data_IF_581283035313
#
_entry.id   IF_581283035313
#
_cell.length_a   1.000
_cell.length_b   1.000
_cell.length_c   1.000
_cell.angle_alpha   90.00
_cell.angle_beta   90.00
_cell.angle_gamma   90.00
#
_symmetry.space_group_name_H-M   'P 1'
#
loop_
_entity.id
_entity.type
_entity.pdbx_description
1 polymer ?
#
# COMPACT_ATOMS: atom_id res chain seq x y z
N UNK A 1 7.17 3.89 -10.35
CA UNK A 1 5.90 3.66 -9.91
C UNK A 1 5.77 4.86 -9.68
N UNK A 2 3.96 5.61 -9.60
CA UNK A 2 3.26 6.82 -9.77
C UNK A 2 4.09 7.61 -8.51
N UNK A 3 4.30 8.63 -8.42
CA UNK A 3 4.72 9.63 -7.30
C UNK A 3 3.53 9.93 -6.21
N UNK A 4 3.95 9.61 -5.24
CA UNK A 4 3.56 9.85 -3.42
C UNK A 4 3.44 11.26 -2.88
N UNK A 5 2.58 12.01 -2.71
CA UNK A 5 2.66 13.87 -2.14
C UNK A 5 1.57 13.52 -1.91
N UNK A 6 0.92 13.98 -1.86
CA UNK A 6 -0.77 13.97 -0.89
C UNK A 6 -1.97 13.06 -1.49
N UNK A 7 -2.82 12.22 -0.38
CA UNK A 7 -3.79 11.16 -0.95
C UNK A 7 -4.75 12.13 -0.26
N UNK A 8 -6.08 12.52 -0.65
CA UNK A 8 -7.34 12.77 0.06
C UNK A 8 -7.80 11.95 -0.50
N UNK A 9 -8.83 10.99 0.37
CA UNK A 9 -10.06 9.82 -0.09
C UNK A 9 -10.86 9.15 1.07
N UNK A 10 -11.91 8.69 0.64
CA UNK A 10 -12.66 7.69 1.71
C UNK A 10 -11.80 7.25 2.43
N UNK A 11 -11.19 7.18 3.90
CA UNK A 11 -11.08 5.68 4.75
C UNK A 11 -11.94 4.80 4.81
N UNK A 12 -11.14 3.52 4.44
CA UNK A 12 -12.01 2.23 5.10
C UNK A 12 -11.84 1.62 6.52
N UNK A 13 -12.56 1.40 7.32
CA UNK A 13 -11.92 0.34 8.58
C UNK A 13 -12.07 -1.01 8.53
N UNK A 14 -10.53 -1.63 8.56
CA UNK A 14 -10.97 -2.81 8.67
C UNK A 14 -10.08 -2.95 9.62
N UNK A 15 -11.54 -3.58 10.92
CA UNK A 15 -11.09 -3.75 11.91
C UNK A 15 -10.15 -5.05 12.49
N UNK A 16 -9.51 -5.66 11.98
CA UNK A 16 -8.65 -6.82 11.88
C UNK A 16 -7.47 -6.79 11.98
N UNK A 17 -6.59 -7.46 13.31
CA UNK A 17 -5.33 -7.84 13.61
C UNK A 17 -5.38 -9.24 12.91
N UNK A 18 -3.58 -8.89 12.53
CA UNK A 18 -3.01 -10.51 11.86
C UNK A 18 -3.78 -10.58 10.63
N UNK A 19 -3.83 -9.53 9.88
CA UNK A 19 -4.39 -9.70 8.56
C UNK A 19 -3.22 -9.95 7.82
N UNK A 20 -3.09 -11.71 7.59
CA UNK A 20 -2.13 -12.17 6.70
C UNK A 20 -2.37 -11.88 4.93
N UNK A 21 -1.25 -12.15 4.36
CA UNK A 21 -1.33 -12.18 2.73
C UNK A 21 -2.03 -12.84 1.98
N UNK A 22 -2.24 -14.27 2.71
CA UNK A 22 -3.40 -15.05 2.29
C UNK A 22 -5.05 -14.25 2.27
N UNK A 23 -5.26 -13.84 3.15
CA UNK A 23 -6.59 -12.81 3.48
C UNK A 23 -6.60 -11.83 2.90
N UNK A 24 -4.88 -11.24 1.89
CA UNK A 24 -5.44 -10.09 1.12
C UNK A 24 -5.61 -10.47 0.21
N UNK A 25 -4.70 -11.81 -0.68
CA UNK A 25 -4.62 -12.10 -1.80
C UNK A 25 -4.83 -13.46 -1.78
N UNK A 26 -5.52 -14.54 -1.85
CA UNK A 26 -5.78 -15.49 -1.74
C UNK A 26 -4.64 -16.29 -2.59
N UNK A 27 -4.12 -17.45 -2.66
CA UNK A 27 -3.11 -18.24 -3.56
C UNK A 27 -3.22 -18.44 -5.00
N UNK A 28 -4.76 -19.18 -4.89
CA UNK A 28 -4.84 -18.96 -6.60
C UNK A 28 -4.76 -17.74 -8.00
N UNK A 29 -4.36 -16.86 -7.12
CA UNK A 29 -4.38 -15.73 -7.90
C UNK A 29 -3.09 -15.32 -7.84
N UNK A 30 -2.14 -15.96 -7.58
CA UNK A 30 -0.80 -15.56 -7.38
C UNK A 30 0.45 -16.47 -8.86
N UNK A 31 -0.70 -16.73 -9.26
CA UNK A 31 -0.11 -17.42 -11.10
C UNK A 31 0.49 -16.34 -11.61
N UNK A 32 -0.47 -14.90 -11.60
CA UNK A 32 -0.07 -14.05 -12.76
C UNK A 32 1.18 -13.07 -12.16
N UNK A 33 1.65 -12.94 -13.63
CA UNK A 33 2.86 -12.03 -13.33
C UNK A 33 3.14 -10.76 -14.00
N UNK A 34 1.13 -10.19 -14.11
CA UNK A 34 0.86 -8.86 -14.14
C UNK A 34 -0.01 -8.17 -12.78
N UNK A 35 0.72 -6.97 -12.51
CA UNK A 35 0.51 -6.01 -11.65
C UNK A 35 -1.39 -5.93 -11.41
N UNK A 36 -2.09 -5.62 -12.77
CA UNK A 36 -3.20 -5.15 -12.93
C UNK A 36 -4.18 -6.56 -12.79
N UNK A 37 -5.51 -6.04 -12.57
CA UNK A 37 -6.29 -7.19 -12.44
C UNK A 37 -6.35 -8.23 -11.71
N UNK A 38 -5.85 -7.54 -10.09
CA UNK A 38 -5.81 -8.14 -8.80
C UNK A 38 -6.77 -7.87 -8.01
N UNK A 39 -6.72 -6.44 -8.27
CA UNK A 39 -7.84 -5.54 -7.30
C UNK A 39 -9.24 -6.18 -7.22
N UNK A 40 -9.31 -6.85 -7.72
CA UNK A 40 -11.26 -7.80 -8.09
C UNK A 40 -10.91 -8.69 -6.85
N UNK A 41 -9.81 -9.00 -6.83
CA UNK A 41 -9.48 -10.98 -5.84
C UNK A 41 -9.16 -10.25 -4.21
N UNK A 42 -8.83 -8.81 -4.50
CA UNK A 42 -8.40 -8.76 -3.10
C UNK A 42 -9.27 -8.59 -1.76
N UNK A 43 -8.70 -9.31 -1.15
CA UNK A 43 -9.55 -10.08 0.13
C UNK A 43 -11.07 -10.71 -0.32
N UNK A 44 -10.63 -11.89 -1.56
CA UNK A 44 -11.81 -12.32 -2.17
C UNK A 44 -12.88 -12.59 -1.29
N UNK A 45 -11.86 -14.09 -0.39
CA UNK A 45 -12.96 -15.01 0.40
C UNK A 45 -13.16 -14.37 1.47
N UNK A 46 -13.13 -13.02 1.84
CA UNK A 46 -13.91 -12.17 2.63
C UNK A 46 -15.01 -11.48 2.06
N UNK A 47 -14.94 -11.28 0.69
CA UNK A 47 -15.68 -10.18 -0.18
C UNK A 47 -16.86 -10.79 -0.76
N UNK A 48 -16.53 -12.07 -1.24
CA UNK A 48 -17.09 -12.59 -1.85
C UNK A 48 -17.63 -14.36 -1.62
N UNK A 49 -19.10 -14.69 -1.49
CA UNK A 49 -19.47 -16.09 -1.50
C UNK A 49 -19.02 -17.66 -2.62
N UNK A 50 -19.14 -18.72 -2.20
CA UNK A 50 -18.65 -19.28 -3.14
C UNK A 50 -19.64 -18.84 -4.47
N UNK A 51 -20.49 -18.88 -4.58
CA UNK A 51 -21.24 -18.51 -5.66
C UNK A 51 -20.15 -17.32 -6.66
N UNK A 52 -19.82 -16.09 -6.08
CA UNK A 52 -19.28 -15.19 -6.10
C UNK A 52 -20.06 -14.05 -6.04
N UNK A 53 -21.22 -14.06 -4.96
CA UNK A 53 -22.27 -12.96 -4.95
C UNK A 53 -21.01 -12.58 -3.55
N UNK A 54 -21.12 -10.67 -3.80
CA UNK A 54 -20.85 -10.06 -2.90
C UNK A 54 -21.29 -10.28 -2.01
N UNK A 55 -20.34 -10.30 -0.09
CA UNK A 55 -20.55 -10.16 1.19
C UNK A 55 -20.98 -9.05 1.52
N UNK A 56 -22.02 -8.82 1.70
CA UNK A 56 -22.62 -7.11 2.05
C UNK A 56 -22.06 -6.41 3.24
N UNK A 57 -21.82 -7.72 3.92
CA UNK A 57 -21.48 -6.82 5.71
C UNK A 57 -19.84 -6.78 5.29
N UNK A 58 -18.86 -6.90 4.54
CA UNK A 58 -17.86 -6.80 4.51
C UNK A 58 -17.48 -5.19 3.85
N UNK A 59 -16.92 -4.75 4.71
CA UNK A 59 -16.12 -3.22 4.16
C UNK A 59 -16.12 -3.12 3.27
N UNK A 60 -15.24 -2.95 2.35
CA UNK A 60 -15.34 -2.80 0.98
C UNK A 60 -16.09 -3.06 -0.02
N UNK A 61 -17.09 -3.85 0.37
CA UNK A 61 -18.67 -3.94 -0.44
C UNK A 61 -19.77 -3.00 -0.57
N UNK A 62 -19.18 -2.62 0.81
CA UNK A 62 -20.29 -1.51 1.63
C UNK A 62 -20.18 -0.17 -0.01
N UNK A 63 -21.25 0.54 -0.62
CA UNK A 63 -21.10 1.34 -1.53
C UNK A 63 -20.34 2.69 -0.96
N UNK A 64 -20.05 2.86 0.21
CA UNK A 64 -19.52 4.19 1.03
C UNK A 64 -17.98 4.13 0.63
N UNK A 65 -17.45 2.79 0.50
CA UNK A 65 -15.86 2.37 1.15
C UNK A 65 -15.30 1.72 -0.73
N UNK A 66 -16.42 1.52 -1.26
CA UNK A 66 -15.78 0.43 -3.08
C UNK A 66 -14.98 1.51 -3.55
N UNK A 67 -14.96 3.14 -3.26
CA UNK A 67 -14.00 3.99 -4.02
C UNK A 67 -12.27 4.34 -2.85
N UNK A 68 -12.42 3.55 -1.85
CA UNK A 68 -11.85 4.05 -0.82
C UNK A 68 -10.10 3.69 -0.99
N UNK A 69 -9.31 5.63 -0.64
CA UNK A 69 -7.79 5.47 -1.00
C UNK A 69 -6.85 4.77 0.02
N UNK A 70 -7.85 4.66 1.04
CA UNK A 70 -6.92 4.54 2.48
C UNK A 70 -7.44 3.99 3.53
N UNK A 71 -6.68 2.82 3.69
CA UNK A 71 -7.13 1.50 4.69
C UNK A 71 -6.98 1.51 6.03
N UNK A 72 -7.54 1.78 7.13
CA UNK A 72 -7.56 1.49 8.56
C UNK A 72 -7.21 0.46 8.80
N UNK A 73 -6.36 -0.55 9.62
CA UNK A 73 -6.14 -1.37 9.82
C UNK A 73 -6.22 -1.86 11.14
N UNK A 74 -6.14 -3.29 11.86
CA UNK A 74 -5.27 -3.83 13.08
C UNK A 74 -3.86 -3.69 12.67
N UNK A 75 -3.10 -4.45 14.15
CA UNK A 75 -1.68 -4.59 14.32
C UNK A 75 -1.15 -5.92 13.34
N UNK A 76 -0.20 -6.23 13.23
CA UNK A 76 0.70 -7.21 12.95
C UNK A 76 -0.50 -6.75 10.93
N UNK A 77 -0.43 -5.94 10.74
CA UNK A 77 -1.46 -6.40 8.67
C UNK A 77 0.19 -6.93 7.94
N UNK A 78 -0.38 -7.51 6.68
CA UNK A 78 0.44 -8.50 6.25
C UNK A 78 1.29 -9.19 6.69
N UNK A 79 0.98 -9.77 7.81
CA UNK A 79 1.41 -10.79 8.08
C UNK A 79 1.87 -12.05 7.17
N UNK A 80 2.57 -13.46 7.56
CA UNK A 80 2.68 -14.32 6.55
C UNK A 80 3.66 -14.73 5.91
N UNK A 81 3.63 -14.92 4.22
CA UNK A 81 3.87 -15.17 3.27
C UNK A 81 4.33 -14.10 2.87
N UNK A 82 5.38 -14.18 2.37
CA UNK A 82 6.42 -12.74 1.65
C UNK A 82 5.72 -12.68 0.11
N UNK A 83 4.67 -11.61 -0.02
CA UNK A 83 3.70 -12.19 -1.21
C UNK A 83 3.54 -10.68 -1.69
N UNK A 84 4.36 -10.29 -2.96
CA UNK A 84 4.49 -8.58 -3.44
C UNK A 84 2.85 -8.71 -4.18
N UNK A 85 2.20 -9.75 -4.72
CA UNK A 85 0.94 -9.47 -5.22
C UNK A 85 -0.15 -8.86 -4.13
N UNK A 86 0.30 -8.86 -2.67
CA UNK A 86 -0.72 -8.65 -1.79
C UNK A 86 -0.42 -7.00 -2.09
N UNK A 87 0.55 -6.06 -1.69
CA UNK A 87 0.31 -4.97 -2.06
C UNK A 87 -0.39 -4.19 -4.17
N UNK A 88 0.20 -5.23 -4.75
CA UNK A 88 -0.32 -4.74 -5.84
C UNK A 88 -2.09 -4.95 -5.98
N UNK A 89 -2.58 -5.94 -5.26
CA UNK A 89 -3.96 -5.99 -5.01
C UNK A 89 -4.99 -4.85 -4.51
N UNK A 90 -3.85 -4.18 -3.10
CA UNK A 90 -4.44 -3.02 -2.51
C UNK A 90 -4.03 -2.03 -3.65
N UNK A 91 -3.21 -1.62 -4.32
CA UNK A 91 -2.44 -0.48 -5.51
C UNK A 91 -4.16 -0.90 -6.48
N UNK A 92 -4.36 -2.49 -6.78
CA UNK A 92 -5.45 -2.00 -8.37
C UNK A 92 -6.35 -2.08 -7.79
N UNK A 93 -7.09 -2.16 -6.48
CA UNK A 93 -8.13 -1.89 -6.06
C UNK A 93 -8.50 -0.27 -6.31
N UNK A 94 -7.18 0.44 -5.71
CA UNK A 94 -7.06 1.89 -5.61
C UNK A 94 -6.52 2.25 -4.03
N UNK A 95 -6.57 1.35 -3.65
CA UNK A 95 -5.61 1.73 -1.75
C UNK A 95 -4.44 2.24 -2.13
N UNK A 96 -3.90 3.60 -1.90
CA UNK A 96 -2.94 3.85 -1.70
C UNK A 96 -1.84 4.29 -0.43
N UNK A 97 -2.83 3.87 0.70
CA UNK A 97 -2.50 3.61 1.91
C UNK A 97 -2.96 3.15 3.27
N UNK A 98 -1.93 2.41 4.03
CA UNK A 98 -2.43 1.64 4.67
C UNK A 98 -1.99 2.25 5.90
N UNK A 99 -3.18 2.09 6.87
CA UNK A 99 -2.50 3.10 8.35
C UNK A 99 -2.93 1.85 9.64
N UNK A 100 -1.90 1.32 10.21
CA UNK A 100 -1.87 0.09 11.35
C UNK A 100 -0.74 0.68 12.20
N UNK A 101 -0.98 -0.21 13.41
CA UNK A 101 -0.13 0.00 14.94
C UNK A 101 1.07 -0.58 14.19
N UNK A 102 1.12 -1.96 13.49
CA UNK A 102 2.13 -2.35 13.23
C UNK A 102 2.26 -3.22 11.44
N UNK A 103 3.40 -3.39 10.88
CA UNK A 103 2.95 -4.28 9.83
C UNK A 103 4.43 -5.56 10.01
N UNK A 104 4.24 -6.41 9.12
CA UNK A 104 5.30 -7.74 8.80
C UNK A 104 6.31 -6.59 7.78
N UNK A 105 7.28 -6.92 8.33
CA UNK A 105 8.60 -6.26 7.99
C UNK A 105 8.72 -6.70 6.27
N UNK A 106 8.31 -7.55 5.66
CA UNK A 106 8.69 -7.56 3.92
C UNK A 106 7.37 -7.07 3.46
N UNK A 107 5.69 -6.81 3.91
CA UNK A 107 4.82 -6.49 3.48
C UNK A 107 5.51 -4.72 3.38
N UNK A 108 5.49 -4.14 4.47
CA UNK A 108 6.30 -2.86 5.22
C UNK A 108 6.95 -2.68 3.50
N UNK A 109 8.50 -3.65 3.84
CA UNK A 109 9.14 -3.41 2.53
C UNK A 109 8.44 -3.20 1.04
N UNK A 110 7.44 -4.06 0.91
CA UNK A 110 6.93 -4.45 -0.63
C UNK A 110 6.28 -2.82 -0.70
N UNK A 111 5.49 -2.74 0.04
CA UNK A 111 4.36 -1.52 0.08
C UNK A 111 5.20 -0.06 -0.81
N UNK A 112 6.29 -0.17 0.25
CA UNK A 112 7.26 0.89 -0.58
C UNK A 112 7.84 1.37 -2.12
N UNK A 113 7.83 -0.10 -2.56
CA UNK A 113 8.68 -0.62 -3.85
C UNK A 113 7.58 -0.84 -5.17
N UNK A 114 6.27 -0.52 -4.30
CA UNK A 114 5.12 -0.26 -5.48
C UNK A 114 4.10 0.73 -5.29
N UNK A 115 4.83 1.93 -4.58
CA UNK A 115 4.01 3.40 -4.19
C UNK A 115 2.71 3.33 -3.20
N UNK A 116 2.87 2.35 -2.56
CA UNK A 116 2.00 2.57 -1.42
C UNK A 116 2.61 3.16 -0.02
N UNK A 117 1.70 3.92 0.92
CA UNK A 117 2.83 4.65 2.02
C UNK A 117 2.09 3.64 3.10
N UNK A 118 2.75 2.77 3.50
CA UNK A 118 2.13 1.90 5.13
C UNK A 118 2.30 3.31 6.28
N UNK A 119 1.39 3.58 7.30
CA UNK A 119 2.22 4.35 8.24
C UNK A 119 1.78 3.45 9.34
N UNK A 120 2.68 3.69 9.76
CA UNK A 120 2.69 3.27 11.60
C UNK A 120 2.48 4.19 12.11
N UNK A 121 1.45 3.88 13.47
CA UNK A 121 0.48 4.94 14.40
C UNK A 121 0.63 4.15 15.96
N UNK A 122 0.89 4.81 17.20
CA UNK A 122 0.06 4.09 18.16
C UNK A 122 -1.01 3.54 18.28
N UNK A 123 -1.54 2.49 19.21
CA UNK A 123 -2.73 2.43 18.37
C UNK A 123 -4.47 3.33 19.26
N UNK A 124 -3.80 4.00 20.15
CA UNK A 124 -5.30 5.31 19.93
C UNK A 124 -5.34 6.15 19.01
N UNK A 125 -4.26 6.40 18.48
CA UNK A 125 -4.30 6.91 16.98
C UNK A 125 -4.78 6.39 15.75
N UNK A 126 -4.80 5.20 15.77
CA UNK A 126 -4.83 4.28 15.19
C UNK A 126 -6.69 3.72 15.23
N UNK A 127 -6.97 3.79 16.63
CA UNK A 127 -8.51 3.63 17.08
C UNK A 127 -9.52 4.86 16.82
N UNK A 128 -8.51 5.92 17.24
CA UNK A 128 -9.25 7.23 16.78
C UNK A 128 -9.42 7.64 15.01
N UNK A 129 -8.86 7.39 14.49
CA UNK A 129 -8.87 7.30 13.03
C UNK A 129 -10.09 6.04 12.06
N UNK A 130 -9.85 5.21 13.00
CA UNK A 130 -10.88 3.49 12.82
C UNK A 130 -12.43 4.43 13.08
N UNK A 131 -12.70 5.13 13.94
CA UNK A 131 -13.57 5.59 14.49
C UNK A 131 -14.15 7.12 13.25
N UNK A 132 -13.30 7.64 13.28
CA UNK A 132 -13.38 8.46 11.82
C UNK A 132 -13.66 7.85 10.72
N UNK A 133 -13.15 6.73 9.78
CA UNK A 133 -13.10 6.04 9.33
C UNK A 133 -14.73 5.12 9.25
N UNK A 134 -15.14 4.71 9.93
CA UNK A 134 -16.70 4.59 10.51
C UNK A 134 -17.74 5.64 9.78
N UNK A 135 -17.23 6.75 9.49
CA UNK A 135 -18.50 7.80 9.23
C UNK A 135 -19.17 7.62 7.57
N UNK A 136 -18.42 6.88 6.96
CA UNK A 136 -18.74 5.83 5.45
C UNK A 136 -18.17 7.02 4.98
N UNK A 137 -19.28 7.37 3.64
CA UNK A 137 -18.92 8.27 2.59
C UNK A 137 -18.18 9.59 3.03
N UNK A 138 -18.16 10.04 4.58
CA UNK A 138 -17.47 11.21 5.14
C UNK A 138 -16.37 11.26 5.67
N UNK A 139 -15.67 9.67 5.73
CA UNK A 139 -14.67 9.56 6.04
C UNK A 139 -13.43 10.30 5.51
N UNK A 140 -13.29 11.38 5.06
CA UNK A 140 -12.42 11.39 4.08
C UNK A 140 -11.29 11.72 5.05
N UNK A 141 -10.33 11.48 4.75
CA UNK A 141 -9.02 11.21 5.30
C UNK A 141 -7.47 12.03 4.02
N UNK A 142 -6.97 13.05 4.55
CA UNK A 142 -6.23 13.73 4.08
C UNK A 142 -4.60 13.28 4.35
N UNK A 143 -3.65 12.88 3.74
CA UNK A 143 -2.37 12.32 3.76
C UNK A 143 -1.50 13.16 3.17
N UNK A 144 -0.48 13.67 3.82
CA UNK A 144 0.24 14.77 3.17
C UNK A 144 1.78 14.01 3.55
N UNK A 145 2.57 13.61 2.55
CA UNK A 145 3.87 12.78 2.93
C UNK A 145 4.85 13.58 3.12
N UNK A 146 4.92 15.02 2.42
CA UNK A 146 5.97 16.28 2.37
C UNK A 146 5.89 16.58 4.13
N UNK A 147 4.87 16.66 4.35
CA UNK A 147 4.47 17.27 6.17
C UNK A 147 4.47 16.35 6.84
N UNK A 148 4.38 14.92 6.39
CA UNK A 148 4.04 14.04 7.35
C UNK A 148 2.89 14.24 8.11
N UNK A 149 1.63 14.36 8.09
CA UNK A 149 0.58 15.34 8.57
C UNK A 149 -0.41 13.69 7.94
N UNK A 150 -1.37 13.74 8.82
CA UNK A 150 -2.49 13.11 8.34
C UNK A 150 -3.88 14.11 9.24
N UNK A 151 -4.40 14.48 7.81
CA UNK A 151 -5.56 14.88 8.92
C UNK A 151 -7.34 14.12 8.87
N UNK A 152 -7.72 14.20 9.47
CA UNK A 152 -8.96 13.73 9.54
C UNK A 152 -10.10 14.45 9.69
N UNK A 153 -11.46 13.91 9.14
CA UNK A 153 -12.34 15.07 8.60
C UNK A 153 -13.20 15.62 9.39
N UNK A 154 -12.74 15.64 10.60
CA UNK A 154 -13.20 17.32 11.80
C UNK A 154 -11.95 17.68 11.89
N UNK A 155 -11.12 17.82 10.98
CA UNK A 155 -9.44 18.66 10.59
C UNK A 155 -8.74 18.33 11.97
N UNK A 156 -8.64 17.41 12.69
CA UNK A 156 -7.58 17.13 13.72
C UNK A 156 -6.16 16.44 13.10
N UNK A 157 -4.94 17.08 13.84
CA UNK A 157 -3.81 17.03 12.88
C UNK A 157 -3.11 15.42 13.78
N UNK A 158 -2.55 14.73 12.71
CA UNK A 158 -1.57 13.81 13.74
C UNK A 158 -0.59 13.51 12.53
N UNK A 159 0.71 13.61 13.56
CA UNK A 159 1.97 13.41 12.35
C UNK A 159 2.82 11.87 12.50
N UNK A 160 3.41 11.55 11.61
CA UNK A 160 3.93 10.51 11.61
C UNK A 160 5.47 10.44 11.06
N UNK A 161 5.95 9.42 11.04
CA UNK A 161 7.84 9.39 10.91
C UNK A 161 7.71 8.10 9.34
N UNK A 162 8.28 8.42 8.71
CA UNK A 162 8.93 7.90 7.31
C UNK A 162 10.15 7.72 7.36
N UNK A 163 11.07 6.74 6.96
CA UNK A 163 12.43 6.63 6.78
C UNK A 163 12.93 7.70 5.48
N UNK A 164 13.87 8.32 5.68
CA UNK A 164 14.00 9.65 5.07
C UNK A 164 14.56 9.12 3.82
N UNK A 165 14.98 7.98 3.14
CA UNK A 165 15.09 7.55 1.89
C UNK A 165 14.00 6.97 1.23
N UNK A 166 13.02 5.89 2.14
CA UNK A 166 11.80 5.92 1.28
C UNK A 166 10.96 6.60 1.23
N UNK A 167 10.86 7.94 1.75
CA UNK A 167 10.05 9.06 2.34
C UNK A 167 10.39 9.91 0.37
N UNK A 168 11.69 9.38 0.25
CA UNK A 168 12.25 10.39 -1.25
C UNK A 168 12.07 9.48 -2.63
N UNK A 169 12.06 7.84 -2.39
CA UNK A 169 11.22 7.15 -3.06
C UNK A 169 9.78 7.27 -3.79
N UNK A 170 8.93 7.05 -2.79
CA UNK A 170 7.71 7.57 -2.85
C UNK A 170 7.46 9.17 -3.49
N UNK A 171 8.53 10.05 -3.34
CA UNK A 171 7.91 11.29 -3.54
C UNK A 171 8.05 11.78 -4.71
N UNK A 172 9.37 10.84 -5.28
CA UNK A 172 10.14 11.11 -6.53
C UNK A 172 9.22 9.97 -7.77
N UNK A 173 8.46 8.90 -7.20
CA UNK A 173 8.07 7.63 -7.79
C UNK A 173 9.40 6.55 -8.25
N UNK A 174 10.52 6.47 -7.40
CA UNK A 174 11.39 5.45 -7.75
C UNK A 174 11.54 4.32 -7.16
N UNK A 175 11.12 3.23 -7.86
CA UNK A 175 10.93 2.04 -7.76
C UNK A 175 12.49 1.42 -7.63
N UNK A 176 13.07 0.18 -7.37
CA UNK A 176 14.56 -0.16 -7.66
C UNK A 176 14.98 -0.05 -9.39
N UNK A 177 14.49 -0.19 -9.93
CA UNK A 177 14.98 -0.23 -11.57
C UNK A 177 15.12 1.62 -11.44
N UNK A 178 13.87 2.15 -11.39
CA UNK A 178 14.25 3.67 -11.21
C UNK A 178 15.45 4.25 -10.39
N UNK A 179 15.49 3.99 -9.33
CA UNK A 179 16.99 3.93 -8.16
C UNK A 179 18.12 3.70 -9.16
N UNK A 180 18.21 2.46 -9.71
CA UNK A 180 19.28 2.01 -10.81
C UNK A 180 19.68 2.70 -12.20
N UNK A 181 18.25 3.24 -12.71
CA UNK A 181 18.65 4.39 -13.32
C UNK A 181 19.14 5.62 -13.10
N UNK A 182 19.14 6.22 -12.17
CA UNK A 182 19.90 7.55 -12.00
C UNK A 182 21.10 7.34 -11.82
N UNK A 183 22.29 6.21 -11.96
CA UNK A 183 23.49 6.03 -12.31
C UNK A 183 23.92 5.52 -13.40
N UNK A 184 23.29 5.87 -14.55
CA UNK A 184 22.94 5.52 -16.25
C UNK A 184 24.61 5.33 -16.58
N UNK A 185 24.89 6.65 -16.27
CA UNK A 185 26.30 7.20 -17.08
C UNK A 185 27.14 6.60 -16.26
N UNK A 186 27.23 5.66 -14.93
CA UNK A 186 28.31 5.29 -14.34
C UNK A 186 28.64 3.74 -14.89
N UNK A 187 26.77 3.38 -15.59
CA UNK A 187 26.44 1.91 -15.83
C UNK A 187 27.61 1.84 -17.21
N UNK A 188 26.89 2.61 -17.93
CA UNK A 188 27.38 2.93 -19.64
C UNK A 188 28.84 2.93 -19.49
N UNK A 189 29.31 3.64 -18.49
CA UNK A 189 30.98 3.98 -18.63
C UNK A 189 31.66 2.77 -18.24
N UNK A 190 30.91 1.46 -16.78
CA UNK A 190 31.83 0.49 -16.84
C UNK A 190 31.37 -0.58 -17.92
N UNK A 191 30.41 -0.13 -18.35
CA UNK A 191 29.98 -0.96 -19.66
C UNK A 191 31.79 -1.42 -20.73
N UNK A 192 31.62 0.19 -20.94
CA UNK A 192 32.19 0.37 -22.33
C UNK A 192 33.85 -0.25 -21.67
N UNK A 193 34.28 0.09 -20.39
CA UNK A 193 35.61 -0.24 -20.05
C UNK A 193 35.60 -2.01 -20.32
N UNK A 194 34.36 -2.77 -19.73
CA UNK A 194 34.49 -3.85 -19.57
C UNK A 194 34.36 -4.31 -21.19
N UNK A 195 33.73 -3.54 -22.27
CA UNK A 195 34.05 -3.93 -23.41
C UNK A 195 35.41 -4.34 -24.10
N UNK A 196 36.32 -3.13 -24.21
CA UNK A 196 37.46 -2.97 -24.39
C UNK A 196 38.58 -3.93 -23.86
N UNK A 197 38.62 -4.46 -22.29
CA UNK A 197 39.17 -5.31 -21.41
C UNK A 197 38.87 -6.61 -22.17
N UNK A 198 37.23 -6.94 -21.99
CA UNK A 198 36.74 -8.35 -22.27
C UNK A 198 36.07 -8.30 -23.31
N UNK A 199 36.27 -8.31 -24.39
CA UNK A 199 35.70 -7.73 -26.02
C UNK A 199 34.84 -8.82 -25.78
N UNK A 200 34.84 -10.38 -25.36
CA UNK A 200 34.93 -11.51 -25.54
C UNK A 200 32.94 -11.84 -25.12
N UNK A 201 32.89 -11.20 -24.00
CA UNK A 201 31.59 -10.80 -23.31
C UNK A 201 30.77 -10.09 -23.80
#
# INVERSE_FOLDING_TARGET
MEPFKTLEGVAAPLNMINVDTDMIIPKQYLKTIHRTGLGKALFDEMRYNTDGSEKPDFVLNKPAYRGAKILVAGENFGCGSSREHAPWALLDFGIRCVIAPSFADIFYGNCFKNGILPIKLPQEQVDKLMDDAERGANAIISVDLEKQEIRGPDGGMITFEVDAFRKQCLLNGWDDIGLTMRTEDKIASFEQQQHVQQPWI
#
